data_IF_098844526879
#
_entry.id   IF_098844526879
#
_cell.length_a   1.000
_cell.length_b   1.000
_cell.length_c   1.000
_cell.angle_alpha   90.00
_cell.angle_beta   90.00
_cell.angle_gamma   90.00
#
_symmetry.space_group_name_H-M   'P 1'
#
loop_
_entity.id
_entity.type
_entity.pdbx_description
1 polymer ?
#
# COMPACT_ATOMS: atom_id res chain seq x y z
N UNK A 1 45.31 -20.21 -7.75
CA UNK A 1 44.45 -20.22 -6.61
C UNK A 1 43.55 -19.07 -7.02
N UNK A 2 42.23 -18.98 -7.53
CA UNK A 2 41.66 -17.88 -7.50
C UNK A 2 40.57 -17.81 -6.35
N UNK A 3 40.87 -16.53 -5.74
CA UNK A 3 40.19 -16.30 -4.32
C UNK A 3 38.61 -15.87 -4.42
N UNK A 4 37.36 -16.83 -4.33
CA UNK A 4 36.20 -16.60 -4.07
C UNK A 4 36.24 -15.18 -3.87
N UNK A 5 35.15 -14.49 -4.47
CA UNK A 5 34.64 -12.86 -3.48
C UNK A 5 33.52 -13.32 -2.52
N UNK A 6 34.04 -12.98 -1.40
CA UNK A 6 33.28 -13.31 -0.03
C UNK A 6 31.78 -12.39 -0.30
N UNK A 7 30.88 -13.02 -0.52
CA UNK A 7 29.42 -12.96 -0.74
C UNK A 7 29.12 -12.67 0.77
N UNK A 8 29.18 -11.60 1.50
CA UNK A 8 28.77 -10.66 2.50
C UNK A 8 27.54 -11.18 2.68
N UNK A 9 27.00 -11.91 2.68
CA UNK A 9 25.18 -12.42 2.84
C UNK A 9 24.43 -11.05 3.70
N UNK A 10 23.97 -10.50 2.81
CA UNK A 10 22.45 -9.83 3.28
C UNK A 10 21.74 -11.03 3.95
N UNK A 11 21.23 -10.86 5.15
CA UNK A 11 20.28 -12.01 6.02
C UNK A 11 19.46 -11.89 5.27
N UNK A 12 19.04 -13.02 4.57
CA UNK A 12 17.84 -13.36 4.30
C UNK A 12 16.70 -12.79 4.56
N UNK A 13 15.34 -11.86 4.67
CA UNK A 13 14.77 -12.09 5.44
C UNK A 13 13.84 -13.67 5.51
N UNK A 14 14.00 -13.26 7.10
CA UNK A 14 13.71 -14.84 7.53
C UNK A 14 12.54 -14.53 8.34
N UNK A 15 11.58 -14.01 7.92
CA UNK A 15 10.42 -13.70 8.37
C UNK A 15 9.18 -14.82 9.09
N UNK A 16 9.56 -16.35 8.81
CA UNK A 16 8.78 -17.05 8.97
C UNK A 16 9.48 -18.39 9.76
N UNK A 17 9.60 -17.98 11.55
CA UNK A 17 10.06 -18.69 12.36
C UNK A 17 9.38 -20.16 12.41
N UNK A 18 7.75 -20.00 12.46
CA UNK A 18 7.12 -21.10 12.70
C UNK A 18 5.76 -20.90 12.17
N UNK A 19 5.63 -22.23 11.79
CA UNK A 19 3.80 -22.49 11.08
C UNK A 19 2.82 -21.72 11.52
N UNK A 20 1.86 -21.09 10.93
CA UNK A 20 0.40 -20.85 11.79
C UNK A 20 0.34 -18.97 11.75
N UNK A 21 1.70 -18.36 11.76
CA UNK A 21 1.92 -17.09 11.69
C UNK A 21 1.36 -16.03 10.83
N UNK A 22 0.95 -14.89 11.08
CA UNK A 22 0.07 -14.17 9.94
C UNK A 22 1.40 -12.97 10.03
N UNK A 23 1.90 -12.33 9.46
CA UNK A 23 2.41 -11.07 8.81
C UNK A 23 1.62 -10.32 8.25
N UNK A 24 1.84 -8.54 9.25
CA UNK A 24 1.52 -7.55 7.95
C UNK A 24 2.61 -6.50 7.82
N UNK A 25 2.54 -5.93 6.71
CA UNK A 25 3.49 -4.76 6.30
C UNK A 25 2.30 -3.56 5.85
N UNK A 26 3.15 -2.14 6.19
CA UNK A 26 2.60 -1.03 5.81
C UNK A 26 3.81 -0.06 5.56
N UNK A 27 3.85 0.99 5.18
CA UNK A 27 4.55 1.76 4.38
C UNK A 27 4.69 2.80 5.98
N UNK A 28 5.02 2.18 6.84
CA UNK A 28 5.12 2.55 8.71
C UNK A 28 6.70 3.27 8.30
N UNK A 29 7.09 3.74 8.93
CA UNK A 29 8.97 3.87 8.89
C UNK A 29 9.25 2.73 10.21
N UNK A 30 10.07 2.75 9.79
CA UNK A 30 10.99 1.45 10.93
C UNK A 30 10.64 1.23 12.46
N UNK A 31 11.01 2.62 12.60
CA UNK A 31 11.06 2.98 14.29
C UNK A 31 9.71 2.90 14.87
N UNK A 32 8.35 3.45 14.32
CA UNK A 32 7.16 3.45 14.35
C UNK A 32 6.82 2.46 15.78
N UNK A 33 7.04 3.06 17.10
CA UNK A 33 6.57 2.14 17.88
C UNK A 33 4.85 1.30 17.80
N UNK A 34 4.08 1.88 17.01
CA UNK A 34 2.81 1.53 17.60
C UNK A 34 2.79 1.17 15.83
N UNK A 35 2.12 -0.14 15.54
CA UNK A 35 2.07 -1.00 14.53
C UNK A 35 0.13 -0.23 14.25
N UNK A 36 0.39 -0.21 12.64
CA UNK A 36 -0.62 0.83 11.98
C UNK A 36 -2.15 0.27 12.68
N UNK A 37 -3.36 0.47 12.57
CA UNK A 37 -4.53 0.46 12.64
C UNK A 37 -5.13 -0.83 12.15
N UNK A 38 -4.77 -0.63 10.40
CA UNK A 38 -4.95 -1.52 9.52
C UNK A 38 -4.11 -2.79 9.18
N UNK A 39 -2.99 -2.95 9.68
CA UNK A 39 -2.17 -4.01 9.71
C UNK A 39 -2.58 -4.71 11.07
N UNK A 40 -3.10 -4.54 12.13
CA UNK A 40 -3.49 -5.44 13.60
C UNK A 40 -4.85 -6.10 12.39
N UNK A 41 -5.96 -5.12 12.05
CA UNK A 41 -6.45 -5.83 11.54
C UNK A 41 -6.78 -6.51 10.57
N UNK A 42 -5.86 -6.41 9.57
CA UNK A 42 -5.50 -7.03 8.36
C UNK A 42 -5.17 -8.83 9.00
N UNK A 43 -4.02 -8.54 9.99
CA UNK A 43 -3.85 -9.98 10.33
C UNK A 43 -4.33 -10.77 11.29
N UNK A 44 -5.63 -10.22 12.44
CA UNK A 44 -6.83 -10.75 12.70
C UNK A 44 -7.82 -11.36 11.83
N UNK A 45 -8.79 -10.33 10.60
CA UNK A 45 -9.12 -11.31 9.65
C UNK A 45 -8.74 -12.08 8.72
N UNK A 46 -7.17 -12.12 8.46
CA UNK A 46 -7.06 -13.45 7.74
C UNK A 46 -6.51 -14.43 8.36
N UNK A 47 -6.10 -14.59 10.07
CA UNK A 47 -6.15 -15.45 10.92
C UNK A 47 -7.94 -15.92 11.02
N UNK A 48 -8.98 -15.47 10.91
CA UNK A 48 -9.89 -15.76 11.26
C UNK A 48 -11.02 -16.60 9.62
N UNK A 49 -9.89 -15.84 8.96
CA UNK A 49 -10.04 -16.81 7.41
C UNK A 49 -9.62 -17.92 7.31
N UNK A 50 -8.29 -17.68 7.58
CA UNK A 50 -7.91 -18.97 7.80
C UNK A 50 -8.47 -20.42 8.72
N UNK A 51 -8.76 -20.43 10.10
CA UNK A 51 -9.73 -20.79 10.93
C UNK A 51 -10.91 -21.61 9.98
N UNK A 52 -11.85 -20.58 9.70
CA UNK A 52 -12.83 -20.74 9.15
C UNK A 52 -12.46 -21.53 7.84
N UNK A 53 -11.52 -21.43 6.88
CA UNK A 53 -11.29 -22.36 6.04
C UNK A 53 -10.51 -23.80 6.44
N UNK A 54 -10.51 -24.01 7.22
CA UNK A 54 -9.43 -25.02 8.27
C UNK A 54 -10.77 -25.79 8.47
N UNK A 55 -11.58 -25.40 9.22
CA UNK A 55 -12.77 -25.84 10.47
C UNK A 55 -14.02 -26.48 9.10
N UNK A 56 -14.30 -25.50 7.99
CA UNK A 56 -15.26 -26.02 7.18
C UNK A 56 -14.73 -26.31 6.31
N UNK A 57 -13.06 -27.35 6.13
CA UNK A 57 -12.71 -27.52 5.20
C UNK A 57 -12.99 -27.01 3.44
N UNK A 58 -13.07 -25.62 3.64
CA UNK A 58 -13.72 -25.50 2.33
C UNK A 58 -12.10 -24.83 1.40
N UNK A 59 -12.38 -24.86 0.12
CA UNK A 59 -11.47 -25.13 -1.30
C UNK A 59 -10.74 -23.89 -1.35
N UNK A 60 -9.80 -23.83 -2.43
CA UNK A 60 -8.90 -22.56 -2.16
C UNK A 60 -9.69 -21.55 -2.98
N UNK A 61 -10.72 -21.94 -3.86
CA UNK A 61 -11.34 -20.72 -4.57
C UNK A 61 -12.66 -20.07 -3.38
N UNK A 62 -13.01 -20.69 -1.91
CA UNK A 62 -13.57 -19.78 -0.91
C UNK A 62 -12.26 -18.87 -0.47
N UNK A 63 -11.63 -20.07 -0.45
CA UNK A 63 -10.09 -19.07 0.54
C UNK A 63 -9.77 -17.58 0.13
N UNK A 64 -9.72 -18.02 -1.18
CA UNK A 64 -9.54 -16.78 -2.08
C UNK A 64 -10.42 -15.56 -2.28
N UNK A 65 -11.98 -16.26 -1.84
CA UNK A 65 -13.17 -15.11 -2.08
C UNK A 65 -12.94 -14.13 -0.86
N UNK A 66 -12.95 -14.79 0.16
CA UNK A 66 -12.28 -14.79 1.33
C UNK A 66 -11.44 -13.40 1.93
N UNK A 67 -10.44 -13.84 1.51
CA UNK A 67 -9.53 -13.25 1.59
C UNK A 67 -9.46 -11.62 0.85
N UNK A 68 -10.37 -11.50 -0.30
CA UNK A 68 -10.67 -10.53 -0.95
C UNK A 68 -11.64 -9.84 -0.40
N UNK A 69 -12.39 -10.19 0.38
CA UNK A 69 -13.62 -9.77 1.54
C UNK A 69 -12.30 -8.63 2.76
N UNK A 70 -11.39 -9.79 2.78
CA UNK A 70 -10.07 -8.92 3.75
C UNK A 70 -9.96 -7.70 3.13
N UNK A 71 -9.35 -7.80 1.75
CA UNK A 71 -8.85 -6.79 0.72
C UNK A 71 -10.17 -5.80 0.98
N UNK A 72 -11.29 -5.76 0.48
CA UNK A 72 -12.08 -5.06 0.75
C UNK A 72 -12.77 -4.40 2.25
N UNK A 73 -12.36 -4.53 3.46
CA UNK A 73 -12.28 -4.05 4.41
C UNK A 73 -12.16 -2.20 4.31
N UNK A 74 -13.33 -1.76 4.15
CA UNK A 74 -13.17 -0.05 4.30
C UNK A 74 -13.79 0.32 5.69
N UNK A 75 -13.28 1.27 6.34
CA UNK A 75 -13.35 1.58 7.80
C UNK A 75 -12.90 3.25 7.93
N UNK A 76 -12.59 3.34 6.76
CA UNK A 76 -12.22 5.52 6.49
C UNK A 76 -13.40 5.76 7.42
N UNK A 77 -13.18 6.82 8.37
CA UNK A 77 -13.81 7.89 8.93
C UNK A 77 -14.41 8.68 7.43
N UNK A 78 -15.81 9.25 6.92
CA UNK A 78 -16.03 10.23 5.84
C UNK A 78 -15.00 11.72 6.16
N UNK A 79 -14.87 12.29 4.83
CA UNK A 79 -14.09 13.07 5.29
C UNK A 79 -14.01 14.73 5.60
N UNK A 80 -16.09 14.76 5.75
CA UNK A 80 -16.46 16.03 6.15
C UNK A 80 -15.74 17.58 6.29
N UNK A 81 -15.57 16.95 5.02
CA UNK A 81 -14.97 18.38 4.39
C UNK A 81 -13.52 19.11 4.87
N UNK A 82 -13.31 17.91 5.96
CA UNK A 82 -11.25 18.19 6.09
C UNK A 82 -10.51 18.09 4.88
N UNK A 83 -9.34 18.99 4.76
CA UNK A 83 -8.22 19.12 3.84
C UNK A 83 -8.01 17.22 4.08
N UNK A 84 -7.55 17.38 2.65
CA UNK A 84 -7.09 16.10 1.75
C UNK A 84 -5.37 16.17 2.80
N UNK A 85 -4.69 16.80 3.25
CA UNK A 85 -3.75 16.56 3.69
C UNK A 85 -4.15 16.43 5.33
N UNK A 86 -5.14 16.53 5.49
CA UNK A 86 -5.33 16.19 7.12
C UNK A 86 -5.75 15.09 7.41
N UNK A 87 -6.67 14.65 6.35
CA UNK A 87 -7.32 13.19 5.79
C UNK A 87 -6.20 11.74 5.56
N UNK A 88 -4.98 12.33 4.98
CA UNK A 88 -4.03 11.42 4.41
C UNK A 88 -3.76 10.47 6.14
N UNK A 89 -3.62 11.05 7.28
CA UNK A 89 -3.81 10.26 7.99
C UNK A 89 -4.93 9.58 9.02
N UNK A 90 -5.60 9.49 8.09
CA UNK A 90 -6.88 8.39 8.23
C UNK A 90 -7.01 7.18 7.52
N UNK A 91 -6.07 6.98 6.22
CA UNK A 91 -5.71 5.99 5.86
C UNK A 91 -4.95 5.07 6.30
N UNK A 92 -4.17 5.05 7.72
CA UNK A 92 -4.08 3.98 8.30
C UNK A 92 -4.55 3.06 9.21
N UNK A 93 -6.09 3.32 8.95
CA UNK A 93 -7.30 2.72 9.82
C UNK A 93 -7.97 1.06 8.61
N UNK A 94 -7.54 1.97 7.21
CA UNK A 94 -8.49 0.93 6.48
C UNK A 94 -7.64 0.15 5.59
N UNK A 95 -8.05 -1.06 5.04
CA UNK A 95 -7.29 -2.08 3.81
C UNK A 95 -7.23 -1.18 2.74
N UNK A 96 -8.94 -1.24 2.49
CA UNK A 96 -9.40 -0.64 1.19
C UNK A 96 -9.91 0.56 1.33
N UNK A 97 -8.83 1.67 0.48
CA UNK A 97 -9.23 3.22 0.35
C UNK A 97 -10.04 3.45 -0.76
N UNK A 98 -11.35 3.92 -0.26
CA UNK A 98 -12.58 4.14 -1.48
C UNK A 98 -11.57 5.88 -2.56
N UNK A 99 -12.01 5.54 -4.01
CA UNK A 99 -11.50 6.90 -4.54
C UNK A 99 -11.58 8.21 -3.54
N UNK A 100 -10.63 9.13 -3.64
CA UNK A 100 -10.27 10.66 -2.52
C UNK A 100 -9.93 11.49 -3.56
N UNK A 101 -10.71 12.45 -3.84
CA UNK A 101 -9.85 13.52 -4.64
C UNK A 101 -11.11 14.13 -5.87
N UNK A 102 -10.87 15.34 -6.69
CA UNK A 102 -11.83 15.64 -7.58
C UNK A 102 -11.41 15.04 -8.90
N UNK A 103 -12.63 14.67 -9.75
CA UNK A 103 -12.74 13.74 -11.30
C UNK A 103 -12.20 14.74 -11.95
N UNK A 104 -11.64 15.73 -12.27
CA UNK A 104 -11.35 16.88 -12.67
C UNK A 104 -9.99 17.01 -13.19
N UNK A 105 -8.92 16.54 -12.65
CA UNK A 105 -7.58 15.87 -12.91
C UNK A 105 -6.84 15.01 -13.35
N UNK A 106 -6.77 15.58 -15.33
CA UNK A 106 -6.87 15.12 -16.45
C UNK A 106 -5.45 13.88 -16.79
N UNK A 107 -4.64 14.31 -15.78
CA UNK A 107 -3.26 13.50 -15.48
C UNK A 107 -2.45 13.50 -14.29
N UNK A 108 -2.41 12.14 -14.21
CA UNK A 108 -1.94 11.24 -12.85
C UNK A 108 -0.70 10.17 -13.08
N UNK A 109 0.23 10.07 -12.53
CA UNK A 109 1.18 9.47 -12.42
C UNK A 109 1.02 8.16 -11.87
N UNK A 110 0.84 6.96 -12.52
CA UNK A 110 0.48 5.67 -11.86
C UNK A 110 0.82 5.44 -10.67
N UNK A 111 0.13 4.94 -9.50
CA UNK A 111 0.35 4.39 -8.29
C UNK A 111 1.71 3.72 -8.01
N UNK A 112 2.50 2.80 -9.12
CA UNK A 112 3.55 2.21 -9.15
C UNK A 112 4.40 3.15 -9.55
N UNK A 113 4.67 4.59 -10.43
CA UNK A 113 5.80 5.11 -10.63
C UNK A 113 5.95 5.88 -9.58
N UNK A 114 4.85 6.33 -8.37
CA UNK A 114 4.66 7.15 -7.28
C UNK A 114 5.75 6.07 -6.60
N UNK A 115 5.67 5.12 -5.81
CA UNK A 115 6.31 4.01 -5.02
C UNK A 115 7.50 3.60 -5.14
N UNK A 116 7.72 4.08 -6.52
CA UNK A 116 9.12 3.46 -6.98
C UNK A 116 9.97 4.74 -6.82
N UNK A 117 10.08 5.83 -6.27
CA UNK A 117 11.06 6.64 -6.33
C UNK A 117 11.91 7.47 -7.42
N UNK A 118 11.58 7.29 -9.08
CA UNK A 118 12.60 7.16 -9.88
C UNK A 118 12.45 8.94 -10.05
N UNK A 119 13.58 9.76 -10.31
CA UNK A 119 13.88 11.14 -9.85
C UNK A 119 13.64 11.63 -11.35
N UNK A 120 12.95 11.50 -12.63
CA UNK A 120 13.14 12.11 -13.67
C UNK A 120 11.77 11.75 -14.27
N UNK A 121 11.19 13.37 -14.25
CA UNK A 121 10.48 14.24 -14.92
C UNK A 121 9.99 15.24 -14.48
N UNK A 122 10.70 16.32 -14.04
CA UNK A 122 10.52 17.72 -14.02
C UNK A 122 10.04 18.38 -15.47
N UNK A 123 9.30 18.67 -15.89
CA UNK A 123 9.03 20.09 -16.99
C UNK A 123 7.61 20.28 -17.59
N UNK A 124 7.05 21.15 -17.30
CA UNK A 124 5.81 21.30 -17.07
C UNK A 124 5.38 22.98 -17.24
N UNK A 125 5.69 23.86 -17.35
CA UNK A 125 6.22 25.85 -17.20
C UNK A 125 4.36 26.06 -17.15
N UNK A 126 3.75 26.61 -16.12
CA UNK A 126 3.07 27.19 -16.28
C UNK A 126 2.04 28.21 -14.77
N UNK A 127 2.94 29.00 -15.10
CA UNK A 127 2.35 30.57 -13.80
C UNK A 127 0.77 30.46 -13.57
N UNK A 128 0.47 31.18 -12.07
CA UNK A 128 0.93 32.25 -11.85
C UNK A 128 0.06 32.37 -10.13
N UNK A 129 0.98 32.69 -9.25
CA UNK A 129 0.60 34.02 -7.97
C UNK A 129 -0.86 34.00 -7.73
N UNK A 130 -0.78 33.99 -6.10
CA UNK A 130 -1.74 34.69 -5.56
C UNK A 130 -1.43 34.55 -4.35
N UNK A 131 -0.25 35.28 -3.79
CA UNK A 131 0.27 35.54 -2.48
C UNK A 131 -0.95 36.93 -2.19
N UNK A 132 -1.56 36.22 -0.99
CA UNK A 132 -1.90 37.61 -0.36
C UNK A 132 -1.90 37.37 1.51
N UNK A 133 -1.11 37.92 1.91
CA UNK A 133 -0.96 37.97 3.44
C UNK A 133 -1.49 38.60 4.34
N UNK A 134 -2.02 37.52 5.35
CA UNK A 134 -2.44 38.59 6.55
C UNK A 134 -1.62 37.94 7.93
N UNK A 135 -0.50 38.61 8.22
CA UNK A 135 0.70 38.80 9.30
C UNK A 135 -0.38 38.23 10.93
N UNK A 136 0.39 36.88 11.84
CA UNK A 136 1.06 38.01 12.82
C UNK A 136 0.78 36.57 13.91
N UNK A 137 2.69 36.33 14.06
CA UNK A 137 3.15 36.27 15.44
C UNK A 137 2.34 35.24 16.53
N UNK A 138 2.18 33.87 16.98
CA UNK A 138 2.43 33.09 17.43
C UNK A 138 3.35 31.91 17.05
N UNK A 139 4.06 32.02 15.92
CA UNK A 139 5.34 30.82 15.24
C UNK A 139 6.57 31.08 15.56
N UNK A 140 7.05 31.37 16.90
CA UNK A 140 8.33 31.48 17.59
C UNK A 140 8.72 30.32 18.60
N UNK A 141 7.81 29.54 19.26
CA UNK A 141 8.16 27.82 20.87
C UNK A 141 8.26 26.85 19.52
N UNK A 142 7.47 26.61 18.86
CA UNK A 142 7.02 25.13 18.23
C UNK A 142 8.26 25.28 16.94
N UNK A 143 8.61 26.15 16.32
CA UNK A 143 9.88 25.75 15.28
C UNK A 143 11.32 25.87 15.95
N UNK A 144 11.48 25.41 17.16
CA UNK A 144 12.96 25.74 17.77
C UNK A 144 13.18 24.14 17.64
N UNK A 145 12.48 22.87 17.74
CA UNK A 145 12.00 21.88 18.62
C UNK A 145 12.30 20.73 17.80
N UNK A 146 12.38 21.02 16.40
CA UNK A 146 11.94 19.69 15.39
C UNK A 146 13.24 20.08 14.15
N UNK A 147 14.14 21.08 14.75
CA UNK A 147 15.24 21.56 13.28
C UNK A 147 16.93 20.44 14.12
N UNK A 148 16.29 18.93 13.71
CA UNK A 148 17.40 18.09 13.38
C UNK A 148 16.94 17.64 12.46
N UNK A 149 17.39 17.95 11.19
CA UNK A 149 18.29 17.18 9.90
C UNK A 149 16.78 16.55 8.96
N UNK A 150 16.25 16.67 8.19
CA UNK A 150 15.79 16.61 6.90
C UNK A 150 16.16 17.87 5.71
N UNK A 151 17.63 17.41 5.31
CA UNK A 151 17.77 18.90 4.14
C UNK A 151 17.56 18.24 2.88
N UNK A 152 15.84 19.00 2.87
CA UNK A 152 15.24 19.28 2.13
C UNK A 152 13.97 19.48 2.23
N UNK A 153 13.06 20.61 2.10
CA UNK A 153 11.24 20.24 2.06
C UNK A 153 11.23 19.38 0.72
N UNK A 154 10.37 18.00 1.42
CA UNK A 154 9.51 17.23 0.69
C UNK A 154 8.72 17.75 -0.90
N UNK A 155 9.08 17.65 -2.09
CA UNK A 155 8.75 18.04 -2.96
C UNK A 155 6.94 18.11 -2.39
N UNK A 156 6.21 19.18 -1.86
CA UNK A 156 5.07 19.14 -2.01
C UNK A 156 4.93 18.53 -3.95
N UNK A 157 4.00 17.31 -3.90
CA UNK A 157 3.56 16.56 -5.11
C UNK A 157 2.41 17.25 -4.98
N UNK A 158 2.08 17.81 -6.14
CA UNK A 158 0.56 18.17 -6.53
C UNK A 158 -0.32 16.65 -7.00
N UNK A 159 -1.01 16.69 -5.49
CA UNK A 159 -1.70 15.60 -5.76
C UNK A 159 -3.06 15.57 -6.21
N UNK A 160 -2.44 16.24 -7.57
CA UNK A 160 -3.84 16.49 -8.44
C UNK A 160 -4.33 14.83 -9.23
N UNK A 161 -5.33 13.98 -8.94
CA UNK A 161 -5.67 13.09 -9.04
C UNK A 161 -6.68 12.30 -8.44
N UNK A 162 -7.10 11.01 -9.15
CA UNK A 162 -8.20 10.16 -8.51
C UNK A 162 -7.44 9.17 -7.00
N UNK A 163 -6.72 9.42 -6.06
CA UNK A 163 -6.32 8.72 -4.97
C UNK A 163 -6.88 7.53 -4.82
N UNK A 164 -6.68 6.12 -4.31
CA UNK A 164 -7.21 5.07 -3.78
C UNK A 164 -6.66 3.75 -4.16
N UNK A 165 -7.40 2.62 -3.70
CA UNK A 165 -6.65 1.30 -4.01
C UNK A 165 -6.97 0.50 -5.49
N UNK A 166 -6.11 0.64 -6.03
CA UNK A 166 -6.11 0.60 -7.54
C UNK A 166 -6.30 -1.10 -7.60
N UNK A 167 -5.58 -1.92 -7.10
CA UNK A 167 -5.37 -3.38 -7.32
C UNK A 167 -5.12 -3.83 -6.25
N UNK A 168 -5.81 -5.51 -6.03
CA UNK A 168 -5.71 -6.01 -4.92
C UNK A 168 -5.25 -7.40 -5.26
N UNK A 169 -4.42 -7.88 -4.35
CA UNK A 169 -3.18 -9.05 -5.26
C UNK A 169 -3.07 -10.40 -3.71
N UNK A 170 -3.46 -11.61 -4.62
CA UNK A 170 -3.53 -12.51 -3.37
C UNK A 170 -2.31 -13.80 -4.40
N UNK A 171 -1.50 -14.12 -3.35
CA UNK A 171 -0.34 -15.55 -4.01
C UNK A 171 -0.67 -16.25 -2.94
N UNK A 172 -1.11 -17.70 -3.46
CA UNK A 172 -1.05 -18.56 -2.30
C UNK A 172 0.77 -19.50 -3.19
N UNK A 173 1.10 -20.41 -2.21
CA UNK A 173 1.90 -20.98 -2.58
C UNK A 173 1.87 -22.28 -1.53
N UNK A 174 1.99 -23.50 -2.59
CA UNK A 174 1.90 -24.32 -1.47
C UNK A 174 3.51 -25.35 -1.32
N UNK A 175 3.22 -26.40 -0.80
CA UNK A 175 4.17 -27.18 -0.03
C UNK A 175 5.40 -27.44 -1.46
N UNK A 176 4.72 -28.06 -2.49
CA UNK A 176 5.03 -28.31 -3.83
C UNK A 176 5.95 -27.57 -4.31
N UNK A 177 5.81 -26.49 -4.30
CA UNK A 177 6.27 -24.85 -4.47
C UNK A 177 5.43 -24.90 -5.98
N UNK A 178 3.96 -24.83 -5.88
CA UNK A 178 2.99 -24.66 -6.69
C UNK A 178 3.07 -23.13 -6.50
N UNK A 179 2.72 -21.94 -7.11
CA UNK A 179 2.37 -20.73 -7.05
C UNK A 179 0.84 -20.17 -7.50
N UNK A 180 -0.16 -19.90 -7.25
CA UNK A 180 -0.89 -19.21 -7.85
C UNK A 180 -0.69 -17.73 -7.94
N UNK A 181 -0.87 -16.33 -8.54
CA UNK A 181 -0.87 -15.09 -8.65
C UNK A 181 -2.27 -14.88 -9.06
N UNK A 182 -3.38 -14.02 -7.95
CA UNK A 182 -4.35 -13.69 -8.16
C UNK A 182 -4.75 -12.00 -8.33
N UNK A 183 -5.10 -11.08 -9.16
CA UNK A 183 -5.23 -10.07 -8.76
C UNK A 183 -6.35 -9.62 -9.45
N UNK A 184 -7.29 -8.43 -8.87
CA UNK A 184 -8.23 -7.78 -9.01
C UNK A 184 -7.94 -6.59 -9.66
N UNK A 185 -8.36 -6.07 -10.41
CA UNK A 185 -8.38 -4.59 -10.89
C UNK A 185 -9.91 -3.70 -10.83
N UNK A 186 -9.50 -2.67 -9.92
CA UNK A 186 -10.86 -1.88 -9.58
C UNK A 186 -11.09 -1.08 -10.25
N UNK A 187 -10.07 -0.45 -10.81
CA UNK A 187 -10.50 0.42 -12.03
C UNK A 187 -10.03 0.28 -13.87
N UNK A 188 -10.70 0.82 -14.52
CA UNK A 188 -10.55 0.85 -15.40
C UNK A 188 -9.15 1.24 -16.13
N UNK A 189 -8.70 1.73 -17.38
CA UNK A 189 -7.52 2.59 -17.43
C UNK A 189 -7.87 3.64 -18.13
N UNK A 190 -9.00 4.07 -17.91
CA UNK A 190 -10.00 5.82 -17.69
C UNK A 190 -10.37 6.10 -16.60
N UNK A 191 -10.17 5.31 -15.34
CA UNK A 191 -10.86 5.62 -13.79
C UNK A 191 -12.19 5.11 -13.20
N UNK A 192 -12.82 3.87 -14.21
CA UNK A 192 -13.82 3.75 -14.23
C UNK A 192 -14.08 2.57 -12.96
N UNK A 193 -14.68 2.37 -12.29
CA UNK A 193 -14.75 1.37 -11.60
C UNK A 193 -15.42 -0.43 -12.39
N UNK A 194 -14.37 -1.18 -11.99
CA UNK A 194 -14.47 -2.50 -12.03
C UNK A 194 -15.50 -3.31 -11.54
N UNK A 195 -16.62 -3.90 -11.88
CA UNK A 195 -17.42 -4.77 -11.03
C UNK A 195 -16.40 -5.92 -10.65
N UNK A 196 -16.84 -6.25 -9.14
CA UNK A 196 -15.56 -7.78 -8.73
C UNK A 196 -16.06 -8.51 -9.30
N UNK A 197 -14.31 -9.18 -9.58
CA UNK A 197 -14.27 -10.41 -10.44
C UNK A 197 -14.64 -10.36 -11.95
N UNK A 198 -15.35 -8.94 -12.95
CA UNK A 198 -15.21 -9.25 -14.25
C UNK A 198 -13.28 -8.83 -14.57
N UNK A 199 -12.90 -8.15 -13.55
CA UNK A 199 -11.66 -7.70 -13.82
C UNK A 199 -10.14 -8.26 -12.78
N UNK A 200 -10.81 -9.69 -12.30
CA UNK A 200 -9.51 -10.32 -11.95
C UNK A 200 -9.35 -11.36 -12.63
N UNK A 201 -7.59 -11.84 -12.53
CA UNK A 201 -6.53 -12.42 -13.56
C UNK A 201 -6.26 -13.27 -12.48
N UNK A 202 -5.94 -14.70 -13.14
CA UNK A 202 -5.44 -15.62 -12.43
C UNK A 202 -4.25 -15.98 -13.25
N UNK A 203 -2.93 -15.93 -12.19
CA UNK A 203 -1.80 -16.86 -13.33
C UNK A 203 -1.08 -17.77 -12.47
N UNK A 204 -1.16 -19.02 -12.62
CA UNK A 204 -0.39 -20.49 -12.19
C UNK A 204 1.11 -20.46 -12.74
N UNK A 205 1.98 -21.03 -11.83
CA UNK A 205 3.38 -20.99 -12.34
C UNK A 205 4.04 -22.04 -10.99
N UNK A 206 5.72 -22.95 -11.76
CA UNK A 206 6.46 -23.03 -10.68
C UNK A 206 7.19 -22.91 -10.06
N UNK A 207 7.54 -22.82 -8.94
CA UNK A 207 8.83 -21.74 -8.56
C UNK A 207 10.04 -22.72 -8.95
N UNK A 208 10.87 -21.81 -9.81
CA UNK A 208 12.08 -22.47 -9.83
C UNK A 208 13.29 -22.57 -8.95
N UNK A 209 13.73 -23.63 -8.67
CA UNK A 209 14.52 -23.93 -7.63
C UNK A 209 14.22 -24.11 -6.55
N UNK A 210 12.81 -24.49 -6.17
CA UNK A 210 12.22 -24.93 -4.88
C UNK A 210 12.64 -25.88 -4.35
N UNK A 211 13.16 -26.86 -4.94
CA UNK A 211 13.41 -28.28 -4.08
C UNK A 211 15.25 -28.14 -4.51
N UNK A 212 15.76 -27.04 -4.70
CA UNK A 212 17.36 -27.33 -4.97
C UNK A 212 18.05 -26.66 -3.73
#
# INVERSE_FOLDING_TARGET
MARKPNRRGYPAFRETTQRGEVYGLSNTVYDDPETWPKVKMGKEKVMDVIEDVVKNALGEEELVRKLYDVLDTDTLPKQEGQDFEDYIYQLRHSIYIPPIGNEESKDVPRADEIASAQPEVINGNGHAEHHTAINNAQGRLAAVLQATERPTPPPQAPMTGLYGTQRQTIILVDWEGNASFRERSLWDPKGHPIQRGYGDMKFEFKIDGWNS
#
